data_IF_335313206045
#
_entry.id   IF_335313206045
#
_cell.length_a   1.000
_cell.length_b   1.000
_cell.length_c   1.000
_cell.angle_alpha   90.00
_cell.angle_beta   90.00
_cell.angle_gamma   90.00
#
_symmetry.space_group_name_H-M   'P 1'
#
loop_
_entity.id
_entity.type
_entity.pdbx_description
1 polymer ?
#
# COMPACT_ATOMS: atom_id res chain seq x y z
N UNK A 1 0.02 23.72 17.14
CA UNK A 1 -0.10 24.43 15.80
C UNK A 1 -1.27 23.73 15.09
N UNK A 2 -2.26 24.92 14.62
CA UNK A 2 -3.68 24.43 14.01
C UNK A 2 -3.57 23.88 12.86
N UNK A 3 -3.63 22.73 13.01
CA UNK A 3 -3.74 21.99 11.70
C UNK A 3 -5.09 22.06 11.06
N UNK A 4 -5.62 22.15 9.83
CA UNK A 4 -6.65 22.45 8.75
C UNK A 4 -7.45 20.91 9.55
N UNK A 5 -8.79 21.12 9.18
CA UNK A 5 -9.28 19.74 9.53
C UNK A 5 -9.61 18.63 8.53
N UNK A 6 -9.18 17.56 8.62
CA UNK A 6 -9.57 16.57 7.34
C UNK A 6 -10.92 16.65 6.22
N UNK A 7 -10.78 16.89 5.45
CA UNK A 7 -12.24 17.00 4.57
C UNK A 7 -12.46 16.11 3.29
N UNK A 8 -13.26 15.11 3.71
CA UNK A 8 -13.52 13.81 3.07
C UNK A 8 -13.91 14.29 1.78
N UNK A 9 -13.59 14.18 0.65
CA UNK A 9 -13.77 14.71 -0.91
C UNK A 9 -13.85 15.93 -0.61
N UNK A 10 -12.94 16.47 0.09
CA UNK A 10 -12.42 17.83 -0.14
C UNK A 10 -11.14 18.43 -1.06
N UNK A 11 -11.03 19.48 -1.34
CA UNK A 11 -9.71 20.00 -2.54
C UNK A 11 -8.66 18.75 -2.00
N UNK A 12 -7.91 18.91 -1.01
CA UNK A 12 -6.33 18.21 -0.44
C UNK A 12 -7.27 17.12 -0.87
N UNK A 13 -7.74 16.09 -0.58
CA UNK A 13 -8.29 14.51 -0.77
C UNK A 13 -8.20 14.35 -1.98
N UNK A 14 -9.33 14.82 -2.68
CA UNK A 14 -8.85 14.89 -4.50
C UNK A 14 -7.74 15.02 -4.86
N UNK A 15 -6.95 15.54 -4.70
CA UNK A 15 -5.62 15.71 -5.71
C UNK A 15 -4.84 14.91 -4.79
N UNK A 16 -5.00 14.37 -3.31
CA UNK A 16 -4.03 13.57 -3.18
C UNK A 16 -4.15 11.99 -3.73
N UNK A 17 -5.57 12.05 -3.83
CA UNK A 17 -6.19 10.31 -4.46
C UNK A 17 -5.58 10.83 -5.93
N UNK A 18 -5.66 11.86 -6.65
CA UNK A 18 -5.17 11.74 -8.28
C UNK A 18 -3.67 11.61 -8.43
N UNK A 19 -2.89 12.27 -7.20
CA UNK A 19 -1.75 11.93 -6.68
C UNK A 19 -1.42 10.12 -7.11
N UNK A 20 -1.93 9.75 -5.86
CA UNK A 20 -1.71 8.24 -5.51
C UNK A 20 -2.11 7.31 -6.58
N UNK A 21 -3.45 7.82 -7.73
CA UNK A 21 -4.26 6.90 -8.77
C UNK A 21 -2.94 7.26 -9.63
N UNK A 22 -2.27 8.17 -10.09
CA UNK A 22 -1.23 8.03 -10.99
C UNK A 22 0.39 7.51 -10.56
N UNK A 23 -0.08 7.25 -9.55
CA UNK A 23 1.30 6.45 -8.80
C UNK A 23 1.16 5.24 -9.53
N UNK A 24 0.11 4.66 -9.01
CA UNK A 24 -0.22 3.56 -8.42
C UNK A 24 -0.76 3.02 -10.11
N UNK A 25 -0.85 3.46 -11.00
CA UNK A 25 -1.26 3.46 -12.39
C UNK A 25 0.26 3.58 -13.72
N UNK A 26 0.71 4.83 -13.41
CA UNK A 26 1.38 5.37 -14.11
C UNK A 26 3.26 4.43 -13.79
N UNK A 27 2.95 4.11 -12.31
CA UNK A 27 4.50 2.68 -12.37
C UNK A 27 5.00 1.78 -12.72
N UNK A 28 3.56 1.20 -12.87
CA UNK A 28 3.40 -0.28 -13.62
C UNK A 28 3.53 -0.13 -15.22
N UNK A 29 2.53 0.56 -15.45
CA UNK A 29 2.69 0.78 -16.78
C UNK A 29 4.03 1.34 -17.67
N UNK A 30 4.83 2.38 -16.88
CA UNK A 30 6.65 2.29 -17.19
C UNK A 30 6.96 1.00 -17.03
N UNK A 31 6.90 0.09 -16.26
CA UNK A 31 7.69 -1.27 -16.67
C UNK A 31 7.09 -2.39 -17.06
N UNK A 32 5.92 -1.98 -17.33
CA UNK A 32 5.51 -3.46 -18.19
C UNK A 32 6.23 -3.55 -20.03
N UNK A 33 6.63 -3.30 -20.01
CA UNK A 33 6.94 -3.10 -21.22
C UNK A 33 8.89 -3.36 -21.39
N UNK A 34 9.44 -3.17 -20.31
CA UNK A 34 10.62 -3.25 -20.01
C UNK A 34 11.65 -5.08 -19.70
N UNK A 35 12.43 -4.72 -20.22
CA UNK A 35 12.88 -6.65 -20.05
C UNK A 35 12.59 -6.90 -18.43
N UNK A 36 12.94 -8.30 -18.39
CA UNK A 36 12.55 -8.98 -17.28
C UNK A 36 13.42 -8.58 -15.85
N UNK A 37 14.37 -8.56 -16.57
CA UNK A 37 15.58 -7.65 -15.33
C UNK A 37 14.99 -6.49 -14.77
N UNK A 38 14.56 -5.38 -15.43
CA UNK A 38 14.17 -4.25 -15.33
C UNK A 38 12.76 -4.47 -14.45
N UNK A 39 11.82 -5.22 -15.18
CA UNK A 39 10.48 -5.78 -14.20
C UNK A 39 10.67 -6.37 -12.73
N UNK A 40 11.49 -7.03 -12.90
CA UNK A 40 12.00 -7.65 -11.55
C UNK A 40 12.69 -6.13 -10.37
N UNK A 41 13.78 -5.76 -11.84
CA UNK A 41 14.03 -4.24 -10.49
C UNK A 41 13.10 -3.45 -10.04
N UNK A 42 12.33 -3.34 -10.93
CA UNK A 42 10.95 -2.37 -10.23
C UNK A 42 9.62 -2.81 -9.25
N UNK A 43 9.75 -3.97 -9.17
CA UNK A 43 9.35 -5.09 -7.99
C UNK A 43 10.30 -4.95 -6.94
N UNK A 44 11.18 -5.27 -6.75
CA UNK A 44 12.39 -4.86 -5.59
C UNK A 44 11.97 -3.43 -4.83
N UNK A 45 12.41 -2.50 -5.97
CA UNK A 45 11.47 -1.05 -6.01
C UNK A 45 11.17 -0.91 -4.84
N UNK A 46 9.61 -1.70 -5.40
CA UNK A 46 8.46 -1.38 -4.41
C UNK A 46 8.41 -1.87 -2.89
N UNK A 47 9.28 -3.27 -3.41
CA UNK A 47 9.03 -4.10 -1.73
C UNK A 47 10.07 -3.17 -0.51
N UNK A 48 11.10 -2.63 -1.33
CA UNK A 48 11.88 -1.93 -0.82
C UNK A 48 11.30 -0.23 -0.38
N UNK A 49 10.55 0.52 -0.74
CA UNK A 49 9.77 1.23 -0.68
C UNK A 49 8.85 0.24 0.63
N UNK A 50 8.03 0.02 0.59
CA UNK A 50 6.68 -0.45 1.58
C UNK A 50 7.97 -1.01 2.65
N UNK A 51 8.98 -1.26 2.89
CA UNK A 51 9.92 -2.09 3.56
C UNK A 51 10.22 -0.82 4.74
N UNK A 52 10.91 0.24 3.93
CA UNK A 52 11.14 1.42 4.75
C UNK A 52 10.18 2.53 5.07
N UNK A 53 9.15 2.06 4.59
CA UNK A 53 7.70 2.74 5.06
C UNK A 53 6.97 1.70 6.81
N UNK A 54 6.96 0.72 6.50
CA UNK A 54 6.13 -0.11 7.72
C UNK A 54 7.67 0.08 9.04
N UNK A 55 8.96 0.40 8.50
CA UNK A 55 9.87 0.53 9.59
C UNK A 55 9.83 2.12 10.06
N UNK A 56 9.85 2.97 9.42
CA UNK A 56 9.87 4.51 9.58
C UNK A 56 8.44 4.91 10.32
N UNK A 57 7.29 4.32 9.94
CA UNK A 57 5.94 4.51 10.53
C UNK A 57 6.13 4.64 11.96
N UNK A 58 5.96 3.29 12.83
CA UNK A 58 5.65 3.17 14.03
C UNK A 58 7.17 4.13 14.96
N UNK A 59 8.08 4.13 14.32
CA UNK A 59 9.02 5.30 14.60
C UNK A 59 8.71 6.66 14.58
N UNK A 60 7.82 6.97 13.45
CA UNK A 60 7.47 8.40 13.57
C UNK A 60 6.17 8.74 14.40
N UNK A 61 5.88 7.49 14.67
CA UNK A 61 4.25 7.67 15.31
C UNK A 61 4.30 7.50 16.93
N UNK A 62 5.19 6.89 17.40
CA UNK A 62 5.43 6.54 18.80
C UNK A 62 6.59 8.16 19.26
N UNK A 63 7.99 8.88 17.86
CA UNK A 63 8.71 9.73 19.15
C UNK A 63 7.49 10.88 18.45
N UNK A 64 6.64 11.36 17.47
CA UNK A 64 6.24 12.49 17.13
C UNK A 64 4.78 13.08 17.90
N UNK A 65 3.80 11.47 17.73
CA UNK A 65 2.77 11.61 18.25
C UNK A 65 2.39 10.90 19.38
N UNK A 66 3.59 10.80 20.01
CA UNK A 66 3.49 9.98 21.55
C UNK A 66 2.08 9.15 21.18
N UNK A 67 2.13 7.96 20.63
CA UNK A 67 1.21 7.47 20.19
C UNK A 67 1.77 5.72 21.01
N UNK A 68 1.05 5.49 21.85
CA UNK A 68 1.53 3.90 22.47
C UNK A 68 1.70 3.06 21.43
N UNK A 69 3.09 2.20 21.81
CA UNK A 69 3.72 1.27 21.21
C UNK A 69 3.13 0.41 20.61
N UNK A 70 2.09 -0.22 21.39
CA UNK A 70 1.17 -1.24 21.60
C UNK A 70 0.57 -1.20 20.43
N UNK A 71 -0.08 -0.29 20.02
CA UNK A 71 -1.21 0.17 18.53
C UNK A 71 -0.03 -0.11 17.53
N UNK A 72 1.22 0.20 17.78
CA UNK A 72 2.22 0.00 16.02
C UNK A 72 2.43 -1.17 16.10
N UNK A 73 2.22 -2.32 16.33
CA UNK A 73 2.32 -3.45 16.14
C UNK A 73 1.28 -3.89 14.61
N UNK A 74 2.57 -4.13 14.04
CA UNK A 74 1.98 -4.97 12.06
C UNK A 74 0.67 -6.05 12.37
N UNK A 75 -0.45 -5.33 13.25
CA UNK A 75 -1.56 -6.53 13.12
C UNK A 75 -2.92 -6.35 12.12
N UNK A 76 -2.96 -4.94 11.59
CA UNK A 76 -4.04 -4.64 10.52
C UNK A 76 -4.02 -5.71 9.11
N UNK A 77 -4.59 -5.66 8.61
CA UNK A 77 -5.29 -6.51 7.16
C UNK A 77 -3.89 -6.21 6.22
N UNK A 78 -3.69 -4.65 6.36
CA UNK A 78 -3.25 -3.73 5.71
C UNK A 78 -1.58 -4.09 5.40
N UNK A 79 -1.44 -4.46 7.12
CA UNK A 79 0.29 -5.30 6.92
C UNK A 79 0.29 -6.26 6.90
N UNK A 80 -0.71 -7.15 6.41
CA UNK A 80 -0.57 -8.32 6.07
C UNK A 80 -0.25 -8.55 4.98
N UNK A 81 -1.06 -7.73 4.05
CA UNK A 81 -1.13 -7.53 2.63
C UNK A 81 0.32 -6.64 2.13
N UNK A 82 1.22 -5.98 3.06
CA UNK A 82 2.49 -5.17 2.65
C UNK A 82 3.33 -6.19 2.74
N UNK A 83 3.50 -7.24 3.97
CA UNK A 83 4.32 -8.17 4.11
C UNK A 83 4.35 -9.45 3.17
N UNK A 84 2.84 -9.39 2.75
CA UNK A 84 2.51 -11.01 1.89
C UNK A 84 3.62 -9.97 0.05
N UNK A 85 3.31 -8.90 0.11
CA UNK A 85 3.95 -8.56 -1.27
C UNK A 85 4.90 -7.92 -0.83
N UNK A 86 5.87 -7.37 -0.27
CA UNK A 86 7.43 -7.97 0.18
C UNK A 86 8.04 -9.12 -0.04
N UNK A 87 7.26 -10.11 0.62
CA UNK A 87 8.04 -11.45 -0.05
C UNK A 87 7.80 -11.91 -1.38
N UNK A 88 6.49 -11.70 -2.02
CA UNK A 88 5.78 -11.92 -3.14
C UNK A 88 6.88 -11.32 -3.98
N UNK A 89 7.27 -10.06 -4.28
CA UNK A 89 7.53 -9.12 -5.02
C UNK A 89 9.58 -9.71 -5.07
N UNK A 90 9.67 -9.84 -3.93
CA UNK A 90 11.67 -9.82 -3.66
C UNK A 90 11.82 -11.94 -4.22
N UNK A 91 10.99 -12.55 -3.92
CA UNK A 91 10.94 -14.02 -4.55
C UNK A 91 10.32 -14.45 -5.52
N UNK A 92 10.85 -14.82 -6.77
CA UNK A 92 9.87 -15.13 -7.85
C UNK A 92 9.77 -16.15 -7.65
N UNK A 93 9.77 -16.97 -6.69
CA UNK A 93 9.15 -18.48 -5.99
C UNK A 93 8.38 -18.54 -5.26
N UNK A 94 8.03 -17.55 -4.74
CA UNK A 94 6.82 -16.99 -3.65
C UNK A 94 5.35 -17.65 -4.51
N UNK A 95 4.82 -18.57 -3.43
CA UNK A 95 3.58 -19.24 -3.63
C UNK A 95 2.61 -17.96 -4.49
N UNK A 96 1.79 -18.36 -5.17
CA UNK A 96 0.95 -17.23 -5.87
C UNK A 96 -0.26 -17.10 -4.76
N UNK A 97 -0.69 -17.63 -3.99
CA UNK A 97 -1.59 -17.50 -2.79
C UNK A 97 -1.27 -16.13 -1.63
N UNK A 98 0.10 -15.82 -1.76
CA UNK A 98 0.78 -14.50 -1.00
C UNK A 98 0.28 -13.28 -1.88
N UNK A 99 0.17 -13.43 -3.06
CA UNK A 99 -0.89 -12.50 -3.80
C UNK A 99 -1.77 -12.33 -3.95
N UNK A 100 -2.51 -13.30 -3.94
CA UNK A 100 -4.12 -13.31 -4.41
C UNK A 100 -4.76 -13.20 -2.61
N UNK A 101 -4.02 -13.16 -1.85
CA UNK A 101 -4.12 -12.26 -0.30
C UNK A 101 -4.42 -11.15 0.06
N UNK A 102 -2.82 -10.49 -0.69
CA UNK A 102 -2.82 -9.28 -0.88
C UNK A 102 -3.37 -8.55 -1.78
N UNK A 103 -4.47 -9.12 -2.65
CA UNK A 103 -5.42 -8.60 -3.56
C UNK A 103 -6.51 -8.67 -3.09
N UNK A 104 -6.97 -9.53 -2.15
CA UNK A 104 -8.44 -9.38 -1.74
C UNK A 104 -8.53 -8.58 -0.79
N UNK A 105 -7.72 -9.11 0.41
CA UNK A 105 -7.13 -7.66 1.78
C UNK A 105 -7.00 -6.27 0.96
N UNK A 106 -6.64 -6.14 -0.15
CA UNK A 106 -5.23 -4.99 0.24
C UNK A 106 -6.63 -3.98 -0.92
N UNK A 107 -7.36 -4.51 -1.74
CA UNK A 107 -8.03 -4.08 -2.93
C UNK A 107 -9.27 -3.53 -1.91
N UNK A 108 -9.72 -4.45 -1.02
CA UNK A 108 -11.04 -3.99 -0.60
C UNK A 108 -10.62 -3.00 1.21
N UNK A 109 -9.36 -3.17 1.58
CA UNK A 109 -8.81 -2.29 2.67
C UNK A 109 -8.44 -0.83 2.20
N UNK A 110 -7.09 -1.27 1.39
CA UNK A 110 -6.67 -0.13 0.96
C UNK A 110 -7.27 0.83 0.29
N UNK A 111 -8.45 0.38 -0.67
CA UNK A 111 -9.81 1.67 -1.92
C UNK A 111 -10.46 1.95 -0.16
N UNK A 112 -10.81 1.01 0.52
CA UNK A 112 -11.90 2.39 1.57
C UNK A 112 -11.14 2.87 2.40
N UNK A 113 -9.38 2.85 2.81
CA UNK A 113 -9.01 3.46 3.24
C UNK A 113 -8.60 5.14 2.69
N UNK A 114 -8.19 4.96 1.63
CA UNK A 114 -8.07 5.90 0.46
C UNK A 114 -9.31 6.80 0.20
N UNK A 115 -10.30 6.51 -0.02
CA UNK A 115 -11.83 6.55 -0.17
C UNK A 115 -12.27 7.45 0.91
N UNK A 116 -11.98 6.91 1.84
CA UNK A 116 -12.86 7.55 3.41
C UNK A 116 -11.80 7.14 4.73
N UNK A 117 -11.03 7.65 4.39
CA UNK A 117 -9.69 7.90 5.52
C UNK A 117 -10.16 8.36 6.68
N UNK A 118 -10.17 7.39 7.78
CA UNK A 118 -10.19 8.07 9.54
C UNK A 118 -8.84 8.81 9.79
N UNK A 119 -9.16 10.37 9.30
CA UNK A 119 -7.95 10.99 9.88
C UNK A 119 -8.61 12.60 10.30
N UNK A 120 -7.71 13.12 11.27
CA UNK A 120 -8.78 14.07 12.05
C UNK A 120 -8.21 15.51 11.51
N UNK A 121 -6.97 15.65 10.92
CA UNK A 121 -6.56 16.78 10.06
C UNK A 121 -5.89 15.96 9.08
N UNK A 122 -6.04 17.18 7.51
CA UNK A 122 -5.10 17.37 6.74
C UNK A 122 -3.79 17.80 6.67
N UNK A 123 -3.31 17.69 5.30
CA UNK A 123 -2.13 18.21 5.20
C UNK A 123 -1.64 19.69 5.72
N UNK A 124 -0.62 19.79 7.01
CA UNK A 124 0.63 19.37 6.67
C UNK A 124 0.78 18.59 8.36
N UNK A 125 -0.35 17.87 8.29
CA UNK A 125 -0.26 16.90 9.84
C UNK A 125 0.66 15.99 9.30
N UNK A 126 1.21 15.44 10.19
CA UNK A 126 2.24 14.22 10.36
C UNK A 126 1.84 12.88 9.79
N UNK A 127 0.23 12.94 9.81
CA UNK A 127 -0.35 11.41 10.02
C UNK A 127 -0.94 11.31 8.26
N UNK A 128 -0.84 12.32 7.85
CA UNK A 128 -1.52 12.44 6.22
C UNK A 128 -1.08 11.75 5.31
N UNK A 129 0.32 11.99 5.30
CA UNK A 129 1.47 11.57 4.04
C UNK A 129 1.57 10.23 4.48
N UNK A 130 2.46 9.89 5.46
CA UNK A 130 1.85 8.36 5.89
C UNK A 130 0.89 7.45 5.56
N UNK A 131 -0.38 8.08 5.91
CA UNK A 131 -1.28 7.36 5.74
C UNK A 131 -1.51 7.00 4.34
N UNK A 132 -1.47 7.79 3.73
CA UNK A 132 -1.98 8.18 2.19
C UNK A 132 -0.79 7.19 1.16
N UNK A 133 0.13 7.32 1.70
CA UNK A 133 1.18 6.22 0.51
C UNK A 133 1.38 5.12 1.27
N UNK A 134 1.45 4.70 2.44
CA UNK A 134 0.80 3.38 3.12
C UNK A 134 0.16 2.55 2.36
N UNK A 135 -1.40 3.12 2.43
CA UNK A 135 -2.35 2.47 1.35
C UNK A 135 -1.86 2.25 -0.38
N UNK A 136 -1.88 3.41 -0.35
CA UNK A 136 -1.00 3.82 -1.86
C UNK A 136 -0.34 2.43 -2.30
N UNK A 137 1.00 2.02 -1.58
CA UNK A 137 2.19 1.60 -1.81
C UNK A 137 1.06 -0.19 -1.74
N UNK A 138 0.31 -0.70 -1.18
CA UNK A 138 -0.37 -1.76 -1.11
C UNK A 138 -0.93 -1.93 -2.46
N UNK A 139 -2.00 -0.50 -2.76
CA UNK A 139 -2.18 -0.85 -4.35
C UNK A 139 -1.58 -0.68 -5.27
N UNK A 140 -0.43 0.05 -5.36
CA UNK A 140 0.57 -0.53 -6.48
C UNK A 140 1.54 -1.21 -6.49
N UNK A 141 1.43 -2.26 -5.55
CA UNK A 141 2.19 -3.65 -5.23
C UNK A 141 1.13 -4.72 -5.89
N UNK A 142 -0.17 -4.59 -5.88
CA UNK A 142 -0.92 -5.44 -6.22
C UNK A 142 -1.00 -4.31 -7.46
N UNK A 143 -1.44 -4.04 -8.33
CA UNK A 143 -1.50 -3.51 -9.72
C UNK A 143 0.18 -3.56 -10.32
N UNK A 144 1.05 -3.68 -9.48
CA UNK A 144 2.54 -3.85 -10.24
C UNK A 144 1.81 -5.39 -11.14
N UNK A 145 1.84 -6.37 -9.56
CA UNK A 145 1.95 -7.72 -10.19
C UNK A 145 1.09 -8.07 -11.42
N UNK A 146 -0.49 -7.19 -11.49
CA UNK A 146 -1.76 -7.21 -12.22
C UNK A 146 -1.04 -7.01 -13.66
N UNK A 147 -0.33 -5.94 -13.92
CA UNK A 147 0.22 -5.18 -15.33
C UNK A 147 1.22 -5.42 -15.80
N UNK A 148 2.17 -5.85 -14.64
CA UNK A 148 3.41 -6.42 -15.33
C UNK A 148 3.90 -8.04 -15.11
N UNK A 149 3.60 -8.53 -14.11
CA UNK A 149 3.86 -9.79 -13.91
C UNK A 149 2.34 -10.55 -14.91
N UNK A 150 1.43 -10.14 -15.64
CA UNK A 150 0.34 -10.42 -15.94
C UNK A 150 -0.35 -11.47 -14.76
N UNK A 151 -0.43 -11.39 -14.17
CA UNK A 151 -1.02 -12.38 -12.55
C UNK A 151 -2.64 -12.12 -12.20
N UNK A 152 -3.10 -13.14 -12.58
CA UNK A 152 -4.81 -12.79 -11.87
C UNK A 152 -5.15 -13.35 -10.88
N UNK A 153 -6.06 -13.05 -10.30
CA UNK A 153 -6.60 -13.43 -8.57
C UNK A 153 -7.26 -14.90 -8.80
N UNK A 154 -7.19 -15.74 -8.35
CA UNK A 154 -8.21 -16.94 -8.51
C UNK A 154 -9.54 -16.36 -7.47
N UNK A 155 -10.66 -16.75 -8.34
CA UNK A 155 -11.61 -16.68 -7.21
C UNK A 155 -11.93 -18.21 -6.32
N UNK A 156 -11.46 -19.13 -6.68
CA UNK A 156 -11.63 -20.38 -6.21
C UNK A 156 -10.41 -20.01 -4.90
N UNK A 157 -9.62 -19.16 -4.64
CA UNK A 157 -9.09 -18.87 -3.72
C UNK A 157 -9.39 -18.47 -2.46
N UNK A 158 -10.51 -18.05 -2.87
CA UNK A 158 -11.12 -17.06 -1.75
C UNK A 158 -11.37 -17.52 -0.51
N UNK A 159 -12.09 -19.09 -0.69
CA UNK A 159 -11.80 -19.61 0.62
C UNK A 159 -10.89 -19.49 1.05
N UNK A 160 -9.97 -20.01 0.79
CA UNK A 160 -8.27 -20.08 1.50
C UNK A 160 -7.48 -18.64 2.30
N UNK A 161 -8.15 -17.85 1.42
CA UNK A 161 -7.80 -15.99 1.72
C UNK A 161 -8.06 -15.64 3.10
N UNK A 162 -10.03 -16.28 3.27
CA UNK A 162 -10.41 -16.02 4.25
C UNK A 162 -10.24 -16.90 5.58
N UNK A 163 -9.96 -17.84 5.33
CA UNK A 163 -9.27 -19.10 6.65
C UNK A 163 -10.62 -19.92 6.86
#
# INVERSE_FOLDING_TARGET
MNYPAFEVFGTQHLVTLLICAAVIYGYPKFFQNKDEAKQILGGKIIAGIIIVHMLTQPVYDIFLFDLPWQGEFPMHMCDFSQLAMIYYLLNQKAPKILFHCAYFWGICGATMALATPDLEYGFPHGEYSPFFWGHSFILLAVFYVLMVRNERPILSDIPKVIG
#
